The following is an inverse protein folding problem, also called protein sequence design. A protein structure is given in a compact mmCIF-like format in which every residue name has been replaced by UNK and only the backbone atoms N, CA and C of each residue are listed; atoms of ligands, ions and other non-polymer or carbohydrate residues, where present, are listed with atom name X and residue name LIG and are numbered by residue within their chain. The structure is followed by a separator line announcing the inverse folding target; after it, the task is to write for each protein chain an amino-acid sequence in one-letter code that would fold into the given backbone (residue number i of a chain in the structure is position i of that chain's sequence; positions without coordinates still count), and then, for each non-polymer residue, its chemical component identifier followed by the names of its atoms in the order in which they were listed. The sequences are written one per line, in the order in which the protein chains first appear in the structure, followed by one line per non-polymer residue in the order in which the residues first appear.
data_IF_958657730815
#
_entry.id   IF_958657730815
#
_cell.length_a   1.000
_cell.length_b   1.000
_cell.length_c   1.000
_cell.angle_alpha   90.00
_cell.angle_beta   90.00
_cell.angle_gamma   90.00
#
_symmetry.space_group_name_H-M   'P 1'
#
loop_
_entity.id
_entity.type
_entity.pdbx_description
1 polymer ?
#
# COMPACT_ATOMS: atom_id res chain seq x y z
N UNK A 1 -38.78 20.48 -21.76
CA UNK A 1 -38.64 19.27 -20.71
C UNK A 1 -37.79 18.27 -21.37
N UNK A 2 -36.54 17.98 -21.64
CA UNK A 2 -35.74 16.92 -22.35
C UNK A 2 -35.21 16.33 -21.29
N UNK A 3 -35.76 14.54 -21.51
CA UNK A 3 -34.77 13.84 -20.11
C UNK A 3 -33.25 13.58 -21.20
N UNK A 4 -32.48 13.76 -20.17
CA UNK A 4 -31.19 13.19 -20.34
C UNK A 4 -31.27 11.66 -19.47
N UNK A 5 -31.11 11.05 -20.51
CA UNK A 5 -30.39 9.68 -20.48
C UNK A 5 -29.03 9.07 -20.12
N UNK A 6 -28.76 8.14 -18.70
CA UNK A 6 -27.48 8.57 -18.65
C UNK A 6 -26.89 7.30 -19.33
N UNK A 7 -25.37 7.89 -19.46
CA UNK A 7 -24.65 7.02 -20.47
C UNK A 7 -24.09 5.46 -19.46
N UNK A 8 -24.41 4.42 -19.87
CA UNK A 8 -23.61 2.95 -19.61
C UNK A 8 -22.47 2.91 -20.76
N UNK A 9 -21.08 2.79 -19.89
CA UNK A 9 -19.97 2.69 -20.32
C UNK A 9 -20.30 1.00 -20.05
N UNK A 10 -20.36 0.53 -21.50
CA UNK A 10 -19.95 -1.37 -21.93
C UNK A 10 -18.79 -1.34 -21.87
N UNK A 11 -17.98 -2.44 -21.01
CA UNK A 11 -16.52 -2.23 -21.49
C UNK A 11 -16.71 -3.45 -22.29
N UNK A 12 -16.19 -3.97 -23.24
CA UNK A 12 -16.38 -5.08 -24.01
C UNK A 12 -15.24 -5.48 -23.87
N UNK A 13 -15.28 -7.30 -23.22
CA UNK A 13 -14.33 -8.46 -23.02
C UNK A 13 -13.88 -9.39 -24.18
N UNK A 14 -12.33 -9.05 -24.52
CA UNK A 14 -11.93 -10.10 -25.74
C UNK A 14 -11.20 -11.18 -24.83
N UNK A 15 -11.89 -12.51 -25.11
CA UNK A 15 -11.74 -13.67 -24.37
C UNK A 15 -10.23 -14.07 -25.29
N UNK A 16 -8.85 -14.15 -24.82
CA UNK A 16 -7.69 -14.77 -25.48
C UNK A 16 -7.53 -16.01 -25.20
N UNK A 17 -7.92 -17.15 -25.13
CA UNK A 17 -7.29 -18.53 -24.07
C UNK A 17 -6.20 -18.65 -24.35
N UNK A 18 -5.41 -18.60 -23.92
CA UNK A 18 -4.05 -19.23 -24.22
C UNK A 18 -3.61 -19.97 -22.34
N UNK A 19 -3.22 -21.38 -22.47
CA UNK A 19 -3.36 -22.41 -21.65
C UNK A 19 -1.40 -21.80 -20.88
N UNK A 20 -1.38 -21.85 -19.64
CA UNK A 20 -0.23 -21.26 -19.09
C UNK A 20 -0.12 -22.79 -18.34
N UNK A 21 1.36 -22.93 -18.33
CA UNK A 21 1.85 -23.84 -17.72
C UNK A 21 2.42 -23.44 -16.71
N UNK A 22 2.83 -24.48 -15.47
CA UNK A 22 2.62 -23.91 -14.29
C UNK A 22 4.57 -23.61 -14.38
N UNK A 23 4.84 -22.93 -14.53
CA UNK A 23 6.68 -22.24 -14.41
C UNK A 23 6.62 -22.49 -12.57
N UNK A 24 7.61 -22.96 -11.82
CA UNK A 24 8.29 -23.09 -10.64
C UNK A 24 9.03 -21.84 -10.59
N UNK A 25 9.05 -20.75 -9.56
CA UNK A 25 9.65 -19.71 -9.46
C UNK A 25 10.72 -19.80 -8.41
N UNK A 26 11.66 -20.42 -8.83
CA UNK A 26 13.11 -20.41 -8.41
C UNK A 26 13.72 -19.44 -9.27
N UNK A 27 13.55 -18.35 -9.14
CA UNK A 27 14.65 -17.33 -9.58
C UNK A 27 15.47 -15.97 -8.75
N UNK A 28 16.63 -16.41 -8.17
CA UNK A 28 17.48 -15.80 -7.51
C UNK A 28 18.66 -15.23 -8.64
N UNK A 29 17.55 -14.08 -9.02
CA UNK A 29 18.09 -12.69 -9.79
C UNK A 29 19.32 -12.02 -9.54
N UNK A 30 20.36 -12.33 -9.07
CA UNK A 30 21.90 -11.31 -8.85
C UNK A 30 21.88 -10.66 -9.72
N UNK A 31 21.58 -9.67 -10.04
CA UNK A 31 21.67 -8.38 -11.15
C UNK A 31 23.29 -7.31 -10.47
N UNK A 32 24.46 -7.06 -10.70
CA UNK A 32 25.57 -6.28 -10.61
C UNK A 32 25.17 -5.26 -11.46
N UNK A 33 24.70 -4.39 -11.35
CA UNK A 33 24.62 -3.22 -11.66
C UNK A 33 25.82 -2.00 -11.39
N UNK A 34 26.41 -0.99 -11.71
CA UNK A 34 27.39 -0.23 -11.32
C UNK A 34 27.32 0.86 -10.30
N UNK A 35 28.33 0.59 -9.44
CA UNK A 35 28.14 1.99 -8.35
C UNK A 35 27.07 1.76 -7.11
N UNK A 36 27.62 1.18 -5.70
CA UNK A 36 27.72 1.08 -4.45
C UNK A 36 26.44 -0.05 -4.02
N UNK A 37 26.85 -1.28 -4.76
CA UNK A 37 25.06 -1.97 -4.91
C UNK A 37 24.60 -1.81 -3.44
N UNK A 38 23.73 -1.65 -3.13
CA UNK A 38 22.45 -2.44 -2.52
C UNK A 38 21.59 -3.62 -3.05
N UNK A 39 22.25 -4.58 -2.63
CA UNK A 39 21.35 -5.87 -3.39
C UNK A 39 20.13 -6.14 -2.22
N UNK A 40 19.12 -5.73 -2.66
CA UNK A 40 18.12 -6.59 -1.98
C UNK A 40 17.62 -7.77 -2.47
N UNK A 41 17.88 -8.53 -1.75
CA UNK A 41 16.96 -10.40 -2.06
C UNK A 41 16.07 -10.24 -1.67
N UNK A 42 14.62 -11.05 -2.72
CA UNK A 42 13.41 -10.73 -2.97
C UNK A 42 12.80 -12.24 -2.23
N UNK A 43 11.83 -12.35 -1.52
CA UNK A 43 11.26 -13.94 -1.83
C UNK A 43 10.13 -13.65 -1.48
N UNK A 44 9.38 -14.05 -2.43
CA UNK A 44 7.83 -14.46 -3.11
C UNK A 44 7.71 -15.43 -1.94
N UNK A 45 6.34 -14.80 -1.20
CA UNK A 45 5.12 -15.12 0.12
C UNK A 45 3.92 -15.05 -0.06
N UNK A 46 3.96 -16.26 -0.34
CA UNK A 46 2.08 -16.22 -0.53
C UNK A 46 1.39 -17.52 0.08
N UNK A 47 0.34 -17.56 1.11
CA UNK A 47 -0.39 -18.24 1.25
C UNK A 47 -0.90 -20.21 0.37
N UNK A 48 0.08 -20.76 0.33
CA UNK A 48 -0.09 -22.10 -0.57
C UNK A 48 -1.27 -22.67 -0.54
N UNK A 49 -1.83 -22.14 -1.84
CA UNK A 49 -3.41 -23.01 -2.37
C UNK A 49 -4.81 -22.81 -1.49
N UNK A 50 -5.60 -23.31 -2.18
CA UNK A 50 -6.53 -23.59 -0.99
C UNK A 50 -7.24 -22.64 -0.58
N UNK A 51 -8.37 -22.67 0.37
CA UNK A 51 -8.68 -21.29 0.88
C UNK A 51 -8.38 -20.06 1.23
N UNK A 52 -7.13 -20.50 1.31
CA UNK A 52 -6.21 -19.04 1.43
C UNK A 52 -5.53 -18.35 0.63
N UNK A 53 -5.97 -18.94 -0.79
CA UNK A 53 -4.88 -18.62 -1.87
C UNK A 53 -5.52 -16.99 -2.27
N UNK A 54 -4.71 -16.32 -2.37
CA UNK A 54 -4.86 -14.90 -1.99
C UNK A 54 -5.19 -14.07 -3.73
N UNK A 55 -6.52 -13.28 -3.35
CA UNK A 55 -6.92 -12.23 -4.97
C UNK A 55 -6.72 -10.73 -4.33
N UNK A 56 -5.92 -10.55 -5.04
CA UNK A 56 -5.62 -9.03 -4.92
C UNK A 56 -5.36 -8.40 -3.70
N UNK A 57 -4.12 -9.49 -3.41
CA UNK A 57 -4.01 -8.71 -1.47
C UNK A 57 -3.31 -7.23 -1.33
N UNK A 58 -3.99 -6.37 -0.42
CA UNK A 58 -3.09 -5.13 -0.64
C UNK A 58 -2.43 -4.79 0.73
N UNK A 59 -2.49 -5.34 1.56
CA UNK A 59 -1.15 -4.88 2.76
C UNK A 59 -1.05 -6.24 3.43
N UNK A 60 0.22 -6.12 3.89
CA UNK A 60 0.47 -7.39 5.42
C UNK A 60 0.93 -6.29 6.36
N UNK A 61 -0.01 -6.74 7.30
CA UNK A 61 0.39 -6.45 8.94
C UNK A 61 0.78 -7.12 9.59
N UNK A 62 1.23 -6.99 10.93
CA UNK A 62 1.78 -7.72 12.41
C UNK A 62 1.19 -7.40 13.00
N UNK A 63 1.12 -8.40 13.84
CA UNK A 63 -0.21 -8.12 15.58
C UNK A 63 1.01 -8.81 16.13
N UNK A 64 0.18 -9.42 17.75
CA UNK A 64 1.52 -9.40 18.78
C UNK A 64 2.21 -11.21 18.48
N UNK A 65 3.16 -10.93 18.56
CA UNK A 65 4.65 -12.40 18.75
C UNK A 65 4.18 -12.55 17.12
N UNK A 66 4.51 -11.03 16.07
CA UNK A 66 4.85 -11.24 15.07
C UNK A 66 3.94 -11.94 14.27
N UNK A 67 2.47 -12.19 14.82
CA UNK A 67 0.87 -13.01 13.91
C UNK A 67 1.50 -12.12 12.49
N UNK A 68 0.86 -12.90 11.29
CA UNK A 68 1.45 -12.61 10.29
C UNK A 68 0.20 -11.99 9.75
N UNK A 69 -0.66 -11.18 9.21
CA UNK A 69 -2.24 -10.40 8.76
C UNK A 69 -2.15 -10.11 7.11
N UNK A 70 -2.35 -10.89 6.46
CA UNK A 70 -2.56 -10.37 4.44
C UNK A 70 -4.10 -10.23 4.81
N UNK A 71 -4.07 -8.69 4.05
CA UNK A 71 -5.33 -8.27 3.76
C UNK A 71 -6.02 -8.48 2.10
N UNK A 72 -6.75 -9.61 2.22
CA UNK A 72 -7.23 -10.07 0.70
C UNK A 72 -8.41 -9.44 0.09
N UNK A 73 -8.55 -8.92 -0.63
CA UNK A 73 -8.99 -7.50 -0.66
C UNK A 73 -10.71 -7.71 -1.39
N UNK A 74 -10.09 -9.13 -2.53
CA UNK A 74 -11.05 -8.92 -3.67
C UNK A 74 -11.93 -10.23 -3.50
N UNK A 75 -11.31 -11.07 -2.17
CA UNK A 75 -12.01 -12.06 -1.19
C UNK A 75 -12.88 -11.68 -0.30
N UNK A 76 -12.74 -10.41 -0.02
CA UNK A 76 -13.46 -9.97 1.06
C UNK A 76 -12.85 -10.41 2.60
N UNK A 77 -11.32 -10.47 2.84
CA UNK A 77 -11.28 -11.08 4.39
C UNK A 77 -9.80 -11.31 4.38
N UNK A 78 -9.42 -11.33 6.06
CA UNK A 78 -7.96 -11.22 6.41
C UNK A 78 -7.82 -12.80 6.15
N UNK A 79 -6.59 -13.16 6.09
CA UNK A 79 -5.69 -14.41 5.88
C UNK A 79 -4.62 -13.90 6.87
N UNK A 80 -4.27 -15.32 8.01
CA UNK A 80 -3.27 -14.40 9.44
C UNK A 80 -2.98 -16.06 9.30
N UNK A 81 -2.08 -15.97 9.96
CA UNK A 81 -0.67 -17.33 10.65
C UNK A 81 -0.64 -16.41 12.20
N UNK A 82 0.05 -17.16 13.53
CA UNK A 82 0.15 -16.66 14.71
C UNK A 82 1.42 -16.95 14.40
N UNK A 83 2.01 -17.78 13.86
CA UNK A 83 3.84 -17.87 13.82
C UNK A 83 3.94 -18.26 12.21
N UNK A 84 5.46 -18.22 11.94
CA UNK A 84 6.09 -18.36 10.33
C UNK A 84 5.68 -19.88 10.54
N UNK A 85 5.94 -20.54 10.91
CA UNK A 85 5.62 -22.08 11.35
C UNK A 85 4.40 -22.67 10.90
N UNK A 86 3.50 -22.09 11.16
CA UNK A 86 2.03 -22.05 10.67
C UNK A 86 1.32 -21.91 9.47
N UNK A 87 0.25 -23.15 9.72
CA UNK A 87 -0.21 -22.53 7.81
C UNK A 87 -1.24 -21.37 8.22
N UNK A 88 -1.53 -20.67 6.89
CA UNK A 88 -2.36 -19.61 6.92
C UNK A 88 -3.72 -19.82 7.35
N UNK A 89 -4.52 -19.39 8.06
CA UNK A 89 -6.02 -19.66 8.35
C UNK A 89 -6.46 -18.01 7.69
N UNK A 90 -7.92 -18.39 7.33
CA UNK A 90 -9.37 -17.32 6.75
C UNK A 90 -9.83 -16.71 8.12
N UNK A 91 -9.56 -15.72 8.29
CA UNK A 91 -10.35 -14.89 9.12
C UNK A 91 -11.82 -14.73 9.21
N UNK A 92 -12.46 -15.03 10.06
CA UNK A 92 -14.17 -15.23 10.16
C UNK A 92 -14.59 -13.64 10.26
N UNK A 93 -13.85 -12.69 10.42
CA UNK A 93 -14.47 -11.02 10.37
C UNK A 93 -14.83 -11.27 9.19
N UNK A 94 -16.37 -10.25 9.51
CA UNK A 94 -17.02 -9.96 8.06
C UNK A 94 -16.73 -8.52 7.60
N UNK A 95 -15.81 -8.58 6.11
CA UNK A 95 -15.57 -7.00 5.95
C UNK A 95 -16.18 -6.98 4.47
N UNK A 96 -15.86 -6.32 4.04
CA UNK A 96 -16.19 -6.38 2.40
C UNK A 96 -14.63 -5.21 1.66
N UNK A 97 -14.36 -5.64 1.03
CA UNK A 97 -13.14 -4.74 0.45
C UNK A 97 -12.31 -4.38 1.16
N UNK A 98 -11.81 -4.93 2.63
CA UNK A 98 -10.29 -4.23 3.10
C UNK A 98 -9.38 -4.43 2.31
N UNK A 99 -8.66 -3.06 2.71
CA UNK A 99 -7.39 -2.69 2.11
C UNK A 99 -6.36 -2.60 2.98
N UNK A 100 -6.15 -2.31 4.62
CA UNK A 100 -5.51 -2.05 5.35
C UNK A 100 -5.56 -2.60 6.64
N UNK A 101 -5.10 -3.08 8.14
CA UNK A 101 -5.34 -3.00 8.82
C UNK A 101 -4.21 -2.69 10.03
N UNK A 102 -4.53 -2.55 11.14
CA UNK A 102 -2.91 -2.17 12.10
C UNK A 102 -3.37 -3.12 13.44
N UNK A 103 -2.75 -3.31 14.35
CA UNK A 103 -2.56 -3.68 15.47
C UNK A 103 -2.15 -3.10 16.53
N UNK A 104 -2.88 -2.27 17.41
CA UNK A 104 -2.52 -1.26 18.38
C UNK A 104 -2.37 -2.22 19.79
N UNK A 105 -1.03 -1.90 20.24
CA UNK A 105 -0.79 -2.15 21.04
C UNK A 105 -1.12 -2.02 22.57
N UNK A 106 -1.55 -0.83 22.44
CA UNK A 106 -2.03 -0.20 24.16
C UNK A 106 -3.42 -0.18 24.47
N UNK A 107 -4.42 -0.92 23.14
CA UNK A 107 -5.52 -1.13 23.78
C UNK A 107 -6.13 -2.53 23.16
N UNK A 108 -4.76 -3.50 22.96
CA UNK A 108 -4.78 -4.69 22.00
C UNK A 108 -6.16 -5.07 21.04
N UNK A 109 -6.51 -4.09 19.99
CA UNK A 109 -7.18 -4.35 19.17
C UNK A 109 -6.91 -4.27 17.63
N UNK A 110 -7.42 -4.79 16.65
CA UNK A 110 -7.07 -4.58 15.33
C UNK A 110 -8.00 -3.62 15.09
N UNK A 111 -7.57 -2.72 14.08
CA UNK A 111 -8.32 -1.45 13.76
C UNK A 111 -8.09 -1.87 12.30
N UNK A 112 -8.93 -1.91 11.09
CA UNK A 112 -9.25 -2.15 9.78
C UNK A 112 -9.95 -1.40 9.41
N UNK A 113 -9.65 -1.01 7.94
CA UNK A 113 -10.70 -0.08 7.16
C UNK A 113 -11.62 -1.30 6.77
N UNK A 114 -12.87 -1.31 6.46
CA UNK A 114 -13.94 -2.05 5.82
C UNK A 114 -14.44 -1.29 4.77
N UNK A 115 -13.64 -1.15 4.12
CA UNK A 115 -13.40 -0.07 2.83
C UNK A 115 -14.93 0.02 2.24
N UNK A 116 -15.75 -1.20 1.31
CA UNK A 116 -17.11 -1.05 0.79
C UNK A 116 -18.24 -1.12 1.56
N UNK A 117 -17.67 -1.38 2.96
CA UNK A 117 -19.10 -1.10 3.85
C UNK A 117 -18.79 0.56 4.67
N UNK A 118 -18.02 1.40 4.16
CA UNK A 118 -17.52 3.24 4.45
C UNK A 118 -17.66 2.89 5.61
N UNK A 119 -16.76 2.12 6.70
CA UNK A 119 -16.49 1.92 8.07
C UNK A 119 -14.94 1.66 8.45
N UNK A 120 -14.79 1.83 10.06
CA UNK A 120 -13.57 1.73 10.25
C UNK A 120 -14.31 0.98 11.21
N UNK A 121 -13.70 -0.52 11.46
CA UNK A 121 -13.86 -1.44 12.37
C UNK A 121 -12.67 -1.80 13.35
N UNK A 122 -13.50 -2.12 14.63
CA UNK A 122 -12.08 -2.25 15.75
C UNK A 122 -12.38 -3.76 16.47
N UNK A 123 -11.65 -5.28 16.29
CA UNK A 123 -11.85 -5.94 17.01
C UNK A 123 -10.55 -7.03 17.54
N UNK A 124 -10.63 -7.63 18.28
CA UNK A 124 -9.48 -8.29 19.33
C UNK A 124 -8.99 -9.31 18.89
N UNK A 125 -9.63 -10.18 17.97
CA UNK A 125 -9.13 -11.85 17.63
C UNK A 125 -9.64 -12.19 16.23
N UNK A 126 -8.73 -12.26 15.49
CA UNK A 126 -8.96 -12.22 14.00
C UNK A 126 -9.58 -13.90 13.65
N UNK A 127 -9.54 -14.59 14.99
CA UNK A 127 -9.88 -16.16 14.95
C UNK A 127 -11.91 -16.04 15.06
N UNK A 128 -12.12 -14.87 15.31
CA UNK A 128 -13.37 -15.03 15.86
C UNK A 128 -14.32 -13.92 14.74
N UNK A 129 -15.78 -14.13 14.73
CA UNK A 129 -16.59 -13.26 14.20
C UNK A 129 -17.02 -11.78 14.71
N UNK A 130 -16.58 -11.61 16.00
CA UNK A 130 -16.76 -10.37 16.87
C UNK A 130 -16.30 -9.01 16.35
N UNK A 131 -17.03 -8.01 15.88
CA UNK A 131 -16.00 -6.87 15.81
C UNK A 131 -16.78 -6.01 17.25
N UNK A 132 -15.78 -5.27 18.14
CA UNK A 132 -15.83 -5.32 19.27
C UNK A 132 -16.37 -3.65 18.85
N UNK A 133 -15.82 -2.87 17.81
CA UNK A 133 -16.78 -1.42 17.67
C UNK A 133 -16.50 -1.51 16.01
N UNK A 134 -17.17 -0.52 15.75
CA UNK A 134 -17.44 0.35 14.30
C UNK A 134 -18.04 1.73 14.09
N UNK A 135 -17.39 2.38 13.27
CA UNK A 135 -17.63 3.61 12.75
C UNK A 135 -18.04 4.19 11.56
N UNK A 136 -18.72 5.36 11.19
CA UNK A 136 -18.98 5.35 9.75
C UNK A 136 -18.88 6.75 10.12
N UNK A 137 -18.74 7.56 11.11
CA UNK A 137 -18.01 9.17 11.05
C UNK A 137 -17.03 8.96 12.14
N UNK A 138 -16.28 9.85 11.68
CA UNK A 138 -14.88 10.30 12.79
C UNK A 138 -15.25 11.92 12.51
N UNK A 139 -15.18 12.15 13.81
CA UNK A 139 -14.87 13.57 14.22
C UNK A 139 -16.49 14.54 13.49
N UNK A 140 -17.31 14.04 13.58
CA UNK A 140 -18.23 14.26 12.78
C UNK A 140 -18.32 14.40 11.14
N UNK A 141 -17.43 13.57 10.35
CA UNK A 141 -16.90 13.48 9.20
C UNK A 141 -17.35 12.15 8.97
N UNK A 142 -18.11 11.80 7.84
CA UNK A 142 -18.53 10.63 7.29
C UNK A 142 -17.26 9.94 6.48
N UNK A 143 -17.43 8.41 6.86
CA UNK A 143 -16.76 7.88 6.27
C UNK A 143 -17.09 7.92 4.61
N UNK A 144 -15.92 8.07 3.40
CA UNK A 144 -16.41 7.34 2.21
C UNK A 144 -15.51 6.48 1.53
N UNK A 145 -15.70 5.16 1.66
CA UNK A 145 -14.42 4.19 1.28
C UNK A 145 -13.32 4.41 1.93
N UNK A 146 -12.99 4.21 3.42
CA UNK A 146 -11.91 5.07 3.61
C UNK A 146 -11.01 3.92 3.75
N UNK A 147 -9.46 4.09 2.79
CA UNK A 147 -8.77 3.73 2.15
C UNK A 147 -7.65 2.91 2.79
N UNK A 148 -7.04 3.48 3.73
CA UNK A 148 -5.68 3.22 4.67
C UNK A 148 -5.67 3.47 6.43
N UNK A 149 -5.64 2.67 6.96
CA UNK A 149 -5.32 2.95 8.54
C UNK A 149 -4.15 2.85 8.92
N UNK A 150 -3.29 3.83 9.81
CA UNK A 150 -1.81 3.44 10.43
C UNK A 150 -2.08 3.70 11.53
N UNK A 151 -0.95 3.82 12.36
CA UNK A 151 -0.60 3.16 13.98
C UNK A 151 0.62 4.24 14.15
N UNK A 152 0.59 5.00 14.92
CA UNK A 152 1.92 5.92 15.33
C UNK A 152 1.72 4.93 16.36
N UNK A 153 2.60 4.32 16.84
CA UNK A 153 3.56 3.09 17.98
C UNK A 153 3.56 3.54 19.14
N UNK A 154 3.87 4.91 19.25
CA UNK A 154 4.49 5.66 20.55
C UNK A 154 3.32 5.95 21.15
N UNK A 155 2.41 6.59 20.66
CA UNK A 155 1.07 7.28 21.13
C UNK A 155 0.21 6.93 21.15
N UNK A 156 -0.22 5.65 20.26
CA UNK A 156 -0.92 4.59 20.29
C UNK A 156 -2.53 5.64 19.25
N UNK A 157 -2.09 6.63 18.45
CA UNK A 157 -2.70 7.06 17.58
C UNK A 157 -2.66 6.87 16.12
N UNK A 158 -4.39 6.12 15.91
CA UNK A 158 -4.54 5.80 14.67
C UNK A 158 -4.71 6.93 13.92
N UNK A 159 -4.75 6.70 12.55
CA UNK A 159 -5.26 7.82 11.45
C UNK A 159 -5.92 6.76 10.08
N UNK A 160 -6.19 7.39 9.44
CA UNK A 160 -7.16 7.20 8.75
C UNK A 160 -7.66 7.52 7.65
N UNK A 161 -8.00 7.57 6.31
CA UNK A 161 -8.35 8.61 5.63
C UNK A 161 -9.50 8.31 4.47
N UNK A 162 -9.94 8.85 4.06
CA UNK A 162 -10.96 9.34 3.14
C UNK A 162 -10.53 9.67 1.54
N UNK A 163 -10.73 8.57 0.64
CA UNK A 163 -9.46 8.80 -0.71
C UNK A 163 -9.91 10.09 -1.39
N UNK A 164 -11.37 10.17 -1.71
CA UNK A 164 -11.74 11.18 -2.53
C UNK A 164 -11.59 12.81 -1.70
N UNK A 165 -12.52 12.71 -0.54
CA UNK A 165 -12.08 14.08 -0.04
C UNK A 165 -10.87 14.49 0.72
N UNK A 166 -9.76 13.52 0.83
CA UNK A 166 -8.54 13.95 1.45
C UNK A 166 -8.45 14.30 2.56
N UNK A 167 -9.83 13.76 3.65
CA UNK A 167 -9.58 14.18 5.10
C UNK A 167 -9.17 12.87 5.74
N UNK A 168 -7.57 12.97 6.61
CA UNK A 168 -6.98 12.37 7.73
C UNK A 168 -7.92 12.88 8.71
N UNK A 169 -8.47 11.21 9.28
CA UNK A 169 -9.03 11.27 10.64
C UNK A 169 -7.65 11.12 11.75
N UNK A 170 -7.60 11.38 12.70
CA UNK A 170 -7.21 10.74 14.33
C UNK A 170 -8.03 10.50 15.08
N UNK A 171 -7.80 9.41 16.01
CA UNK A 171 -8.36 8.75 17.01
C UNK A 171 -7.48 8.26 18.25
N UNK A 172 -7.76 7.99 19.01
CA UNK A 172 -7.10 7.00 20.30
C UNK A 172 -8.06 5.39 20.21
N UNK A 173 -9.43 6.11 20.15
CA UNK A 173 -10.36 4.50 19.75
C UNK A 173 -11.22 4.92 19.31
N UNK A 174 -12.40 4.52 18.44
CA UNK A 174 -13.56 4.46 17.70
C UNK A 174 -14.38 5.14 19.04
N UNK A 175 -14.87 6.44 18.46
CA UNK A 175 -15.26 7.41 19.49
C UNK A 175 -14.40 7.86 20.78
N UNK A 176 -13.13 8.31 20.81
CA UNK A 176 -12.57 8.49 21.62
C UNK A 176 -11.26 9.68 21.00
N UNK A 177 -11.12 11.20 21.50
CA UNK A 177 -10.45 11.52 21.00
C UNK A 177 -9.82 12.10 19.54
N UNK A 178 -11.30 12.02 18.85
CA UNK A 178 -11.71 12.16 17.23
C UNK A 178 -11.08 13.17 16.99
N UNK A 179 -10.36 13.71 15.65
CA UNK A 179 -10.04 14.87 15.06
C UNK A 179 -10.08 14.39 13.64
N UNK A 180 -10.19 15.38 13.05
CA UNK A 180 -9.97 15.70 11.59
C UNK A 180 -9.55 16.77 10.51
N UNK A 181 -8.77 16.50 9.55
CA UNK A 181 -8.03 17.16 8.64
C UNK A 181 -7.91 17.20 7.34
N UNK A 182 -8.54 18.36 6.47
CA UNK A 182 -8.16 18.08 5.22
C UNK A 182 -6.75 18.24 4.77
N UNK A 183 -6.50 17.29 4.26
CA UNK A 183 -5.09 17.13 3.81
C UNK A 183 -4.42 17.53 1.94
N UNK A 184 -3.95 18.22 1.57
CA UNK A 184 -3.98 18.78 0.11
C UNK A 184 -3.17 17.57 -0.79
N UNK A 185 -4.04 16.23 -0.58
CA UNK A 185 -3.51 15.61 -1.74
C UNK A 185 -3.81 15.47 -2.78
N UNK A 186 -4.22 16.33 -3.67
CA UNK A 186 -4.28 17.09 -4.83
C UNK A 186 -5.25 15.98 -5.83
N UNK A 187 -6.64 15.42 -5.12
CA UNK A 187 -7.54 15.02 -5.77
C UNK A 187 -7.56 13.38 -5.00
N UNK A 188 -7.45 11.94 -5.49
CA UNK A 188 -7.65 10.65 -4.96
C UNK A 188 -6.32 10.53 -3.98
N UNK A 189 -6.60 10.15 -2.90
CA UNK A 189 -5.69 9.64 -1.97
C UNK A 189 -5.45 8.24 -1.43
N UNK A 190 -4.44 7.28 -1.66
CA UNK A 190 -4.17 5.73 -1.58
C UNK A 190 -4.20 5.76 0.06
N UNK A 191 -2.81 5.98 0.51
CA UNK A 191 -2.52 5.26 1.42
C UNK A 191 -2.21 6.57 2.47
N UNK A 192 -1.68 5.97 3.85
CA UNK A 192 -1.24 6.76 5.14
C UNK A 192 -0.16 6.06 5.17
N UNK A 193 1.40 7.01 5.79
CA UNK A 193 2.29 6.26 5.90
C UNK A 193 2.97 6.87 7.41
N UNK A 194 2.96 6.12 8.20
CA UNK A 194 3.55 6.72 9.42
C UNK A 194 5.26 5.64 9.88
N UNK A 195 5.67 6.34 9.68
CA UNK A 195 7.40 6.03 9.60
C UNK A 195 8.23 7.23 10.33
N UNK A 196 9.43 6.77 11.44
CA UNK A 196 10.15 8.34 12.03
C UNK A 196 9.75 9.48 12.40
N UNK A 197 8.57 8.86 13.04
CA UNK A 197 7.55 9.57 13.70
C UNK A 197 7.10 10.71 13.21
N UNK A 198 6.92 10.72 11.60
CA UNK A 198 6.42 11.61 11.08
C UNK A 198 5.38 10.60 9.98
N UNK A 199 3.99 11.48 9.67
CA UNK A 199 2.73 11.20 9.68
C UNK A 199 2.88 11.95 8.09
N UNK A 200 2.41 10.37 6.69
CA UNK A 200 2.53 11.00 5.24
C UNK A 200 0.85 10.68 4.70
N UNK A 201 0.55 11.59 3.77
CA UNK A 201 -0.43 11.11 2.98
C UNK A 201 0.03 10.94 1.60
N UNK A 202 -0.46 9.68 1.35
CA UNK A 202 -0.33 9.45 -0.41
C UNK A 202 -1.53 10.20 -1.22
N UNK A 203 -1.02 11.37 -2.23
CA UNK A 203 -1.95 11.41 -3.40
C UNK A 203 -1.40 11.04 -4.60
N UNK A 204 -2.05 9.70 -4.98
CA UNK A 204 -2.34 9.00 -5.89
C UNK A 204 -2.06 10.08 -7.28
N UNK A 205 -3.56 10.50 -7.65
CA UNK A 205 -3.91 11.01 -8.80
C UNK A 205 -3.27 12.33 -9.18
N UNK A 206 -2.11 13.22 -8.17
CA UNK A 206 -0.80 13.47 -8.87
C UNK A 206 0.23 13.48 -8.11
N UNK A 207 0.77 11.64 -7.96
CA UNK A 207 2.13 11.79 -7.43
C UNK A 207 2.74 12.48 -6.43
N UNK A 208 1.87 12.77 -5.88
CA UNK A 208 2.13 13.49 -4.29
C UNK A 208 2.09 12.85 -3.13
N UNK A 209 3.08 13.10 -1.95
CA UNK A 209 3.64 12.93 -1.05
C UNK A 209 3.50 14.18 -0.08
N UNK A 210 2.39 13.93 0.97
CA UNK A 210 1.73 15.18 1.88
C UNK A 210 2.39 15.01 3.39
N UNK A 211 3.90 15.19 3.65
CA UNK A 211 4.23 15.26 5.35
C UNK A 211 2.72 16.24 5.55
N UNK A 212 2.57 15.95 7.20
CA UNK A 212 1.49 16.12 8.31
C UNK A 212 2.65 16.86 8.89
N UNK A 213 3.45 18.34 9.06
CA UNK A 213 3.80 18.61 10.07
C UNK A 213 3.88 18.95 11.13
N UNK A 214 2.61 18.77 11.00
CA UNK A 214 1.42 20.37 12.50
C UNK A 214 0.17 19.63 12.69
N UNK A 215 -0.20 18.74 12.88
CA UNK A 215 -1.95 18.62 12.55
C UNK A 215 -2.73 19.64 13.25
N UNK A 216 -2.62 20.57 14.72
CA UNK A 216 -3.46 21.48 14.94
C UNK A 216 -3.40 22.75 14.21
N UNK A 217 -2.37 23.06 14.11
CA UNK A 217 -1.90 23.94 12.82
C UNK A 217 -1.85 23.84 11.32
N UNK A 218 -2.73 22.82 10.87
CA UNK A 218 -2.79 21.94 9.72
C UNK A 218 -1.70 22.96 9.00
N UNK A 219 -0.18 22.08 9.34
CA UNK A 219 0.38 22.59 8.32
C UNK A 219 1.22 21.01 7.98
N UNK A 220 1.26 21.22 6.57
CA UNK A 220 1.84 20.46 5.62
C UNK A 220 3.03 20.87 4.54
N UNK A 221 3.33 20.16 4.44
CA UNK A 221 5.10 20.23 3.54
C UNK A 221 4.44 19.22 2.35
N UNK A 222 4.36 19.82 1.30
CA UNK A 222 4.47 18.92 0.03
C UNK A 222 5.48 18.41 -0.95
N UNK A 223 5.28 17.30 -1.65
CA UNK A 223 6.26 16.96 -2.35
C UNK A 223 5.97 16.29 -3.49
N UNK A 224 5.50 16.74 -4.63
CA UNK A 224 5.30 16.84 -6.41
C UNK A 224 6.43 16.07 -6.85
N UNK A 225 6.00 14.88 -7.38
CA UNK A 225 6.88 13.54 -8.41
C UNK A 225 7.35 14.43 -9.85
N UNK A 226 6.31 15.41 -10.08
CA UNK A 226 6.31 16.22 -11.29
C UNK A 226 6.16 18.13 -11.14
N UNK A 227 6.62 18.89 -11.56
CA UNK A 227 6.75 20.07 -12.06
C UNK A 227 4.79 19.89 -12.33
N UNK A 228 4.34 20.46 -11.29
CA UNK A 228 2.96 20.73 -11.83
C UNK A 228 2.36 21.99 -12.84
N UNK A 229 3.32 23.02 -13.39
CA UNK A 229 2.66 23.63 -14.78
C UNK A 229 3.34 23.06 -15.83
N UNK A 230 3.94 21.43 -15.54
CA UNK A 230 3.68 20.72 -16.85
C UNK A 230 3.08 19.81 -16.81
N UNK A 231 1.88 20.12 -16.40
CA UNK A 231 0.36 19.18 -16.14
C UNK A 231 -0.89 19.55 -16.41
N UNK A 232 -0.60 19.99 -17.96
CA UNK A 232 -2.18 20.49 -18.68
C UNK A 232 -2.31 19.28 -19.15
N UNK A 233 -3.63 18.59 -18.08
CA UNK A 233 -4.54 17.70 -18.98
C UNK A 233 -5.96 18.27 -17.99
N UNK A 234 -7.05 17.34 -18.30
CA UNK A 234 -8.11 17.94 -18.03
C UNK A 234 -7.93 17.52 -16.38
N UNK A 235 -8.99 18.03 -15.37
CA UNK A 235 -9.22 18.11 -14.15
C UNK A 235 -9.51 16.26 -14.11
N UNK A 236 -9.19 15.03 -14.03
CA UNK A 236 -9.44 13.79 -13.67
C UNK A 236 -8.73 13.31 -14.48
N UNK A 237 -7.94 13.59 -15.99
CA UNK A 237 -7.12 12.62 -16.47
C UNK A 237 -6.32 12.32 -15.91
N UNK A 238 -5.98 11.13 -16.02
CA UNK A 238 -4.45 10.80 -15.16
C UNK A 238 -3.65 11.33 -16.32
N UNK A 239 -2.62 11.64 -15.59
CA UNK A 239 -1.86 12.70 -16.16
C UNK A 239 -0.55 11.69 -16.96
N UNK A 240 -0.45 11.90 -18.47
CA UNK A 240 0.26 11.41 -19.48
C UNK A 240 1.94 10.75 -18.70
N UNK A 241 2.08 11.56 -17.61
CA UNK A 241 3.81 11.61 -17.33
C UNK A 241 3.53 11.69 -15.87
N UNK A 242 2.70 11.58 -15.11
CA UNK A 242 3.23 11.09 -13.22
C UNK A 242 2.90 9.34 -13.01
N UNK A 243 3.66 9.59 -11.56
CA UNK A 243 3.46 8.36 -10.46
C UNK A 243 1.66 8.51 -10.67
N UNK A 244 1.29 7.58 -10.34
CA UNK A 244 0.10 7.35 -9.74
C UNK A 244 0.21 6.26 -8.27
N UNK A 245 0.90 7.35 -7.49
CA UNK A 245 1.72 6.50 -6.10
C UNK A 245 0.63 5.27 -5.42
N UNK A 246 0.88 4.29 -4.51
CA UNK A 246 0.31 3.74 -4.02
C UNK A 246 0.84 4.12 -2.48
N UNK A 247 1.98 4.06 -2.09
CA UNK A 247 2.60 4.13 -1.11
C UNK A 247 4.02 4.42 -1.01
N UNK A 248 4.54 5.08 0.12
CA UNK A 248 5.56 5.42 0.60
C UNK A 248 6.09 5.12 1.90
N UNK A 249 7.36 4.21 2.00
CA UNK A 249 7.83 3.98 3.53
C UNK A 249 9.39 4.05 3.28
N UNK A 250 9.67 4.27 4.44
CA UNK A 250 11.38 4.20 4.74
C UNK A 250 11.90 3.24 5.57
N UNK A 251 12.71 2.81 4.09
CA UNK A 251 13.63 1.44 4.88
C UNK A 251 14.95 1.83 4.61
N UNK A 252 16.00 1.16 5.98
CA UNK A 252 17.38 1.04 5.40
C UNK A 252 17.69 2.20 4.60
N UNK A 253 17.74 3.30 5.34
CA UNK A 253 18.60 4.99 4.76
C UNK A 253 17.92 5.24 3.61
N UNK A 254 16.88 4.21 3.04
CA UNK A 254 16.45 4.66 1.84
C UNK A 254 14.75 5.08 1.59
N UNK A 255 13.88 5.86 1.28
CA UNK A 255 12.68 5.61 0.49
C UNK A 255 11.97 4.64 -0.80
N UNK A 256 11.57 4.33 0.02
CA UNK A 256 10.75 3.24 -1.61
C UNK A 256 9.11 3.69 -1.52
N UNK A 257 8.92 3.96 -3.06
CA UNK A 257 7.95 4.43 -3.47
C UNK A 257 7.30 2.88 -4.28
N UNK A 258 5.65 3.05 -4.03
CA UNK A 258 5.16 2.12 -5.50
C UNK A 258 3.74 2.99 -6.27
N UNK A 259 3.89 2.46 -7.85
CA UNK A 259 3.19 3.35 -8.28
C UNK A 259 2.44 1.78 -9.09
N UNK A 260 0.75 2.41 -8.71
CA UNK A 260 -0.33 1.51 -9.25
C UNK A 260 0.25 1.26 -11.00
N UNK A 261 0.14 2.38 -11.54
CA UNK A 261 0.67 2.71 -13.02
C UNK A 261 1.52 3.56 -13.31
N UNK A 262 2.05 3.52 -14.52
CA UNK A 262 3.06 5.21 -14.77
C UNK A 262 2.42 5.47 -16.25
N UNK A 263 2.72 6.41 -16.62
CA UNK A 263 2.46 7.19 -18.07
C UNK A 263 2.31 6.17 -19.19
N UNK A 264 3.55 4.76 -19.18
CA UNK A 264 3.52 4.35 -20.38
C UNK A 264 2.14 3.42 -19.70
N UNK A 265 2.09 2.70 -18.95
CA UNK A 265 1.06 2.05 -18.68
C UNK A 265 -0.40 2.87 -19.67
N UNK A 266 -0.71 4.05 -19.61
CA UNK A 266 -1.63 4.52 -20.06
C UNK A 266 -1.46 5.06 -21.06
N UNK A 267 -0.52 4.75 -21.84
CA UNK A 267 -0.35 4.79 -23.59
C UNK A 267 -0.09 3.26 -24.48
N UNK A 268 -0.49 2.80 -23.30
CA UNK A 268 0.18 1.23 -23.58
C UNK A 268 1.75 0.10 -24.18
N UNK A 269 2.51 1.51 -23.81
CA UNK A 269 4.13 1.43 -24.01
C UNK A 269 4.89 1.09 -21.96
N UNK A 270 5.64 0.48 -22.30
CA UNK A 270 6.64 -0.33 -21.49
C UNK A 270 5.57 0.13 -19.63
N UNK A 271 4.62 -0.25 -19.28
CA UNK A 271 4.20 -0.35 -18.03
C UNK A 271 4.50 -0.79 -17.35
N UNK A 272 5.78 -1.49 -17.36
CA UNK A 272 6.57 -2.24 -15.87
C UNK A 272 8.17 -0.94 -15.47
N UNK A 273 8.04 0.04 -16.15
CA UNK A 273 8.80 1.32 -15.15
C UNK A 273 8.72 2.05 -14.56
N UNK A 274 9.23 2.33 -13.25
CA UNK A 274 8.89 3.22 -12.43
C UNK A 274 7.57 2.88 -11.20
N UNK A 275 7.49 1.56 -11.39
CA UNK A 275 6.09 1.42 -10.43
C UNK A 275 6.57 0.82 -9.07
N UNK A 276 8.04 0.79 -9.01
CA UNK A 276 8.78 0.85 -7.76
C UNK A 276 10.00 1.29 -7.99
N UNK A 277 9.97 2.53 -7.34
CA UNK A 277 11.58 3.07 -7.02
C UNK A 277 11.78 3.56 -5.86
N UNK A 278 13.37 3.43 -5.51
CA UNK A 278 14.13 4.23 -4.57
C UNK A 278 14.86 5.43 -4.63
N UNK A 279 14.30 6.41 -3.26
CA UNK A 279 14.82 7.68 -3.18
C UNK A 279 16.12 8.39 -2.58
N UNK A 280 16.72 8.91 -1.82
CA UNK A 280 17.22 9.55 -0.41
C UNK A 280 16.70 10.39 0.06
N UNK A 281 16.31 11.69 -0.48
CA UNK A 281 15.63 12.22 -0.22
C UNK A 281 14.21 13.15 -0.48
N UNK A 282 13.47 13.53 0.21
CA UNK A 282 12.62 13.92 -0.99
C UNK A 282 12.85 15.21 -2.09
N UNK A 283 13.79 15.84 -1.78
CA UNK A 283 14.19 16.41 -2.88
C UNK A 283 14.66 15.42 -4.73
N UNK A 284 14.92 14.78 -4.27
CA UNK A 284 15.56 13.50 -5.65
C UNK A 284 14.07 13.01 -6.05
N UNK A 285 12.99 12.62 -5.16
CA UNK A 285 11.59 12.59 -5.24
C UNK A 285 11.17 14.04 -6.38
N UNK A 286 11.13 14.71 -6.07
CA UNK A 286 10.61 15.94 -7.06
C UNK A 286 11.16 15.97 -8.37
N UNK A 287 12.67 15.88 -7.98
CA UNK A 287 13.71 16.07 -9.20
C UNK A 287 13.90 14.82 -10.16
N UNK A 288 12.99 13.87 -9.84
CA UNK A 288 13.20 12.62 -10.62
C UNK A 288 14.20 11.68 -10.26
N UNK A 289 15.62 12.51 -9.55
CA UNK A 289 16.71 11.35 -9.11
C UNK A 289 16.58 10.17 -8.50
N UNK A 290 15.52 9.03 -8.63
CA UNK A 290 15.03 8.39 -8.22
C UNK A 290 15.91 6.92 -8.93
N UNK A 291 16.03 5.94 -8.22
CA UNK A 291 16.59 4.48 -9.00
C UNK A 291 14.75 3.84 -9.35
N UNK A 292 14.59 3.17 -10.63
CA UNK A 292 14.02 2.09 -11.03
C UNK A 292 14.31 0.90 -10.76
N UNK A 293 13.54 0.39 -9.31
CA UNK A 293 13.63 -0.87 -9.39
C UNK A 293 12.69 -2.14 -9.58
N UNK A 294 11.81 -1.73 -10.17
CA UNK A 294 10.56 -2.31 -10.67
C UNK A 294 11.00 -4.21 -11.09
N UNK A 295 12.05 -3.46 -11.79
CA UNK A 295 12.74 -5.33 -12.49
C UNK A 295 12.79 -6.27 -11.33
N UNK A 296 12.46 -5.95 -10.11
CA UNK A 296 12.23 -6.37 -8.54
C UNK A 296 10.83 -7.50 -8.76
N UNK A 297 10.24 -6.88 -9.43
CA UNK A 297 8.54 -6.88 -9.42
C UNK A 297 8.11 -8.39 -10.43
N UNK A 298 7.65 -9.49 -10.05
CA UNK A 298 7.15 -10.42 -11.61
C UNK A 298 6.50 -9.19 -12.21
N UNK A 299 6.69 -9.83 -13.28
CA UNK A 299 6.43 -9.08 -14.66
C UNK A 299 4.87 -9.25 -15.05
N UNK A 300 3.86 -7.89 -15.05
CA UNK A 300 2.67 -7.62 -15.36
C UNK A 300 2.00 -7.27 -13.40
N UNK A 301 3.04 -7.98 -12.83
CA UNK A 301 1.89 -7.50 -11.63
C UNK A 301 2.10 -6.03 -11.02
N UNK A 302 1.24 -5.63 -9.70
CA UNK A 302 0.78 -4.15 -9.62
C UNK A 302 0.75 -4.26 -8.19
N UNK A 303 2.56 -3.24 -7.99
CA UNK A 303 2.56 -2.82 -6.34
C UNK A 303 1.58 -2.46 -5.83
N UNK A 304 1.76 -3.12 -4.24
CA UNK A 304 0.56 -1.99 -3.40
C UNK A 304 1.23 -1.29 -2.10
N UNK A 305 0.55 -1.89 -0.93
CA UNK A 305 1.13 -1.10 0.11
C UNK A 305 2.60 -1.71 0.46
N UNK A 306 3.44 -0.81 1.31
CA UNK A 306 4.33 -1.16 1.52
C UNK A 306 4.13 -1.24 3.48
N UNK A 307 5.10 -2.77 3.62
CA UNK A 307 5.18 -2.39 5.43
C UNK A 307 6.49 -2.78 5.60
N UNK A 308 7.31 -1.97 6.87
CA UNK A 308 8.34 -2.40 7.57
C UNK A 308 8.25 -3.37 8.86
N UNK A 309 8.93 -4.19 8.79
CA UNK A 309 8.74 -5.32 10.40
C UNK A 309 10.21 -5.65 10.56
N UNK A 310 10.98 -5.91 11.75
CA UNK A 310 11.94 -6.30 11.82
C UNK A 310 13.18 -6.11 10.87
N UNK A 311 13.26 -5.27 10.15
CA UNK A 311 14.97 -4.94 9.45
C UNK A 311 14.05 -5.96 7.76
N UNK A 312 13.31 -6.10 7.71
CA UNK A 312 12.11 -6.26 6.45
C UNK A 312 11.82 -5.44 5.96
N UNK A 313 11.42 -5.32 4.20
CA UNK A 313 10.41 -4.73 3.80
C UNK A 313 9.65 -5.65 3.27
N UNK A 314 8.19 -5.41 3.19
CA UNK A 314 7.22 -6.09 2.87
C UNK A 314 6.52 -5.35 1.50
N UNK A 315 6.15 -5.83 0.64
CA UNK A 315 5.06 -5.24 -0.46
C UNK A 315 4.22 -6.17 -1.24
N UNK A 316 2.71 -5.75 -0.97
CA UNK A 316 1.69 -6.62 -1.61
C UNK A 316 1.91 -6.56 -3.21
N UNK A 317 1.56 -7.42 -3.95
CA UNK A 317 2.09 -7.42 -5.32
C UNK A 317 0.22 -8.07 -5.50
N UNK A 318 -0.52 -7.61 -7.15
CA UNK A 318 -1.30 -8.53 -7.20
C UNK A 318 -1.76 -8.80 -8.97
N UNK A 319 -1.79 -9.33 -9.31
CA UNK A 319 -2.46 -9.14 -11.29
C UNK A 319 -3.63 -8.52 -11.23
N UNK A 320 -3.66 -7.01 -11.94
CA UNK A 320 -4.52 -6.48 -12.29
C UNK A 320 -5.77 -7.48 -13.55
N UNK A 321 -4.85 -7.55 -14.21
CA UNK A 321 -5.86 -8.03 -15.40
C UNK A 321 -6.58 -9.73 -15.05
N UNK A 322 -5.95 -10.57 -14.00
CA UNK A 322 -5.71 -11.68 -14.00
C UNK A 322 -5.77 -11.61 -12.04
N UNK A 323 -6.73 -11.03 -11.13
CA UNK A 323 -6.83 -11.51 -9.90
C UNK A 323 -6.63 -12.91 -9.28
N UNK A 324 -5.53 -13.18 -8.41
CA UNK A 324 -5.35 -14.68 -8.12
C UNK A 324 -4.00 -15.17 -8.89
N UNK A 325 -4.01 -14.67 -9.84
CA UNK A 325 -2.47 -15.67 -11.44
C UNK A 325 -1.49 -14.58 -10.20
N UNK A 326 -0.91 -15.10 -9.49
CA UNK A 326 0.40 -15.07 -8.70
C UNK A 326 0.64 -13.42 -7.54
N UNK A 327 -1.11 -13.27 -7.44
CA UNK A 327 -1.03 -12.62 -5.84
C UNK A 327 0.29 -12.85 -4.85
N UNK A 328 0.58 -11.71 -4.21
CA UNK A 328 1.44 -12.45 -3.54
C UNK A 328 1.95 -11.23 -2.43
N UNK A 329 2.60 -11.41 -1.40
CA UNK A 329 3.74 -10.49 -0.75
C UNK A 329 5.27 -10.93 -0.80
N UNK A 330 5.69 -9.81 -1.53
CA UNK A 330 7.31 -9.63 -1.63
C UNK A 330 7.45 -9.54 -0.53
N UNK A 331 8.88 -10.42 0.04
CA UNK A 331 10.16 -9.73 0.75
C UNK A 331 11.48 -9.50 0.55
N UNK A 332 11.56 -8.13 1.35
CA UNK A 332 13.01 -7.47 0.97
C UNK A 332 13.83 -8.30 1.90
N UNK A 333 14.96 -8.41 1.77
CA UNK A 333 15.79 -8.61 2.82
C UNK A 333 17.22 -7.11 2.24
N UNK A 334 17.97 -7.16 3.37
CA UNK A 334 19.21 -6.23 2.97
C UNK A 334 20.14 -7.35 2.80
N UNK A 335 21.00 -7.64 1.63
CA UNK A 335 22.03 -8.40 1.37
C UNK A 335 23.51 -7.48 2.63
N UNK A 336 24.04 -8.33 3.28
CA UNK A 336 25.13 -7.55 3.85
C UNK A 336 26.34 -8.00 2.65
N UNK A 337 27.05 -7.24 2.39
CA UNK A 337 28.12 -7.12 1.28
C UNK A 337 28.99 -7.73 2.29
N UNK A 338 29.56 -9.17 2.03
CA UNK A 338 30.35 -9.92 2.76
C UNK A 338 31.56 -8.76 3.08
N UNK A 339 31.85 -8.83 4.00
CA UNK A 339 33.50 -7.96 4.83
C UNK A 339 34.37 -8.32 3.61
N UNK A 340 34.95 -7.55 3.16
CA UNK A 340 36.19 -8.08 2.84
C UNK A 340 36.93 -8.54 3.21
N UNK A 341 37.79 -9.49 3.65
CA UNK A 341 38.36 -10.07 4.42
C UNK A 341 39.83 -9.50 4.67
N UNK A 342 39.72 -8.91 6.22
CA UNK A 342 40.86 -8.03 6.52
C UNK A 342 42.10 -8.92 5.96
N UNK A 343 43.14 -8.10 5.45
CA UNK A 343 44.40 -8.32 4.54
C UNK A 343 45.14 -8.23 5.72
N UNK A 344 45.76 -9.52 6.20
CA UNK A 344 46.56 -9.70 7.71
C UNK A 344 47.71 -9.32 6.44
N UNK A 345 48.28 -8.21 7.44
CA UNK A 345 49.89 -7.40 6.94
C UNK A 345 50.72 -8.55 7.82
#
# INVERSE_FOLDING_TARGET
MKKLLPHTMVVSFFLVRTLAEDVPVDAAHSNNGPSGGFNLKVKTYAPEGGSTKLKFPTHIAFGPANQEIITDLKNHRFVFRDSAEEPFQVSPIPTRGPHSLVYNPKDKLYYANDTDNHRIIAFADLSRKTIAAETKTIAGVTLKRPHDVVLDPTSGLIYAINPYSGHVFRFTAIGKNESAIRVPVGGYARALTFTNGKLFAIGSAKGRIVEIVDWDTKKFRIYDSFDSTKRNGPAGAWTKTGLVLNDVEFFDGSWYATSYFTKSYADGADSDKNRFIRFKTFEDFVTGDWEDISQLLPKGMTPYYLTVNNDLLYLAIFNHESPGSGDAILQFTKSHSASSPAKEK
#
